data_IF_416423863477
#
_entry.id   IF_416423863477
#
_cell.length_a   1.000
_cell.length_b   1.000
_cell.length_c   1.000
_cell.angle_alpha   90.00
_cell.angle_beta   90.00
_cell.angle_gamma   90.00
#
_symmetry.space_group_name_H-M   'P 1'
#
loop_
_entity.id
_entity.type
_entity.pdbx_description
1 polymer ?
#
# COMPACT_ATOMS: atom_id res chain seq x y z
N UNK A 1 -9.56 7.27 -0.31
CA UNK A 1 -8.53 7.43 -1.71
C UNK A 1 -8.02 6.05 -2.11
N UNK A 2 -7.02 5.39 -1.61
CA UNK A 2 -6.38 4.77 -2.42
C UNK A 2 -7.52 3.48 -2.97
N UNK A 3 -9.05 3.17 -2.11
CA UNK A 3 -9.32 2.12 -2.70
C UNK A 3 -10.63 2.59 -3.64
N UNK A 4 -10.64 3.96 -3.86
CA UNK A 4 -11.65 4.54 -5.43
C UNK A 4 -10.87 4.04 -6.48
N UNK A 5 -8.91 4.75 -6.52
CA UNK A 5 -8.35 4.13 -7.18
C UNK A 5 -7.97 2.48 -7.96
N UNK A 6 -8.31 1.84 -6.95
CA UNK A 6 -8.28 0.41 -7.45
C UNK A 6 -9.69 0.16 -7.63
N UNK A 7 -10.57 0.64 -7.25
CA UNK A 7 -12.31 0.34 -8.22
C UNK A 7 -12.23 0.94 -9.32
N UNK A 8 -11.18 2.18 -9.76
CA UNK A 8 -11.29 2.44 -11.18
C UNK A 8 -9.97 1.52 -11.90
N UNK A 9 -9.28 0.91 -11.50
CA UNK A 9 -8.47 0.44 -12.29
C UNK A 9 -9.11 -1.04 -12.52
N UNK A 10 -9.84 -1.32 -11.45
CA UNK A 10 -10.16 -2.65 -11.24
C UNK A 10 -11.41 -3.05 -12.76
N UNK A 11 -12.04 -1.79 -12.51
CA UNK A 11 -13.25 -1.69 -13.59
C UNK A 11 -12.64 -1.78 -15.18
N UNK A 12 -11.11 -0.55 -14.89
CA UNK A 12 -10.91 -0.89 -16.43
C UNK A 12 -9.97 -2.09 -16.89
N UNK A 13 -9.98 -3.00 -16.04
CA UNK A 13 -9.16 -4.31 -16.10
C UNK A 13 -10.01 -5.14 -17.30
N UNK A 14 -11.54 -4.90 -15.95
CA UNK A 14 -12.25 -5.86 -16.61
C UNK A 14 -12.95 -4.99 -18.32
N UNK A 15 -12.96 -4.06 -18.10
CA UNK A 15 -13.54 -3.46 -19.79
C UNK A 15 -12.50 -3.66 -20.77
N UNK A 16 -11.35 -4.29 -20.45
CA UNK A 16 -9.94 -4.33 -21.46
C UNK A 16 -9.78 -5.85 -21.48
N UNK A 17 -10.45 -6.88 -20.38
CA UNK A 17 -10.55 -8.16 -20.17
C UNK A 17 -8.78 -8.52 -20.02
N UNK A 18 -8.12 -7.75 -19.49
CA UNK A 18 -6.73 -7.59 -19.35
C UNK A 18 -6.56 -7.03 -17.86
N UNK A 19 -5.67 -7.66 -16.83
CA UNK A 19 -5.03 -7.31 -15.68
C UNK A 19 -3.84 -6.82 -15.66
N UNK A 20 -3.27 -5.96 -15.39
CA UNK A 20 -1.96 -5.14 -14.91
C UNK A 20 -1.15 -5.27 -13.86
N UNK A 21 -0.09 -5.88 -13.53
CA UNK A 21 0.20 -5.47 -12.13
C UNK A 21 0.16 -4.04 -11.46
N UNK A 22 -0.29 -4.42 -10.43
CA UNK A 22 -0.17 -3.33 -9.26
C UNK A 22 0.40 -2.80 -8.28
N UNK A 23 0.99 -1.98 -8.25
CA UNK A 23 2.05 -1.22 -6.88
C UNK A 23 1.04 0.18 -6.24
N UNK A 24 0.87 -0.40 -4.80
CA UNK A 24 0.58 0.57 -4.01
C UNK A 24 1.28 0.64 -2.88
N UNK A 25 1.62 1.93 -3.12
CA UNK A 25 2.73 2.93 -1.45
C UNK A 25 1.63 3.58 -0.81
N UNK A 26 1.63 3.32 -0.09
CA UNK A 26 1.35 4.69 0.90
C UNK A 26 2.55 5.34 1.66
N UNK A 27 2.03 6.17 2.28
CA UNK A 27 2.89 6.90 3.20
C UNK A 27 2.56 7.35 4.70
N UNK A 28 3.81 7.45 5.36
CA UNK A 28 3.33 8.04 7.27
C UNK A 28 3.67 8.95 7.33
N UNK A 29 2.49 9.73 7.31
CA UNK A 29 2.75 11.25 7.15
C UNK A 29 3.31 12.10 9.31
N UNK A 30 3.76 11.17 9.83
CA UNK A 30 4.32 11.26 11.30
C UNK A 30 5.12 10.59 12.21
N UNK A 31 5.82 11.02 12.82
CA UNK A 31 6.62 9.67 14.24
C UNK A 31 5.51 8.83 14.40
N UNK A 32 4.40 9.45 14.48
CA UNK A 32 3.11 8.19 15.02
C UNK A 32 3.10 7.22 14.54
N UNK A 33 3.57 6.81 13.01
CA UNK A 33 3.87 5.91 12.38
C UNK A 33 2.17 5.58 11.34
N UNK A 34 1.31 6.44 11.19
CA UNK A 34 -0.06 6.66 10.87
C UNK A 34 0.40 7.26 9.14
N UNK A 35 -0.51 6.55 8.51
CA UNK A 35 -1.29 7.43 7.28
C UNK A 35 -1.56 9.04 8.00
N UNK A 36 -2.47 9.45 6.55
CA UNK A 36 -3.28 10.78 6.99
C UNK A 36 -4.41 10.48 7.48
N UNK A 37 -4.92 9.63 7.20
CA UNK A 37 -5.95 8.78 7.17
C UNK A 37 -6.28 8.37 8.74
N UNK A 38 -4.97 8.17 9.81
CA UNK A 38 -4.75 7.70 10.99
C UNK A 38 -4.90 6.30 10.86
N UNK A 39 -4.09 5.35 10.00
CA UNK A 39 -4.09 4.22 9.12
C UNK A 39 -3.33 3.91 10.32
N UNK A 40 -2.58 2.48 10.74
CA UNK A 40 -1.07 1.75 11.19
C UNK A 40 -0.91 0.94 9.70
N UNK A 41 0.35 0.87 9.62
CA UNK A 41 0.68 -0.15 8.41
C UNK A 41 -0.35 -1.47 8.43
N UNK A 42 -0.87 -2.45 9.50
CA UNK A 42 -1.41 -3.31 8.97
C UNK A 42 -3.07 -3.19 8.68
N UNK A 43 -3.43 -1.87 9.48
CA UNK A 43 -4.77 -1.27 9.00
C UNK A 43 -5.00 -0.53 7.21
N UNK A 44 -3.55 0.02 7.00
CA UNK A 44 -3.57 0.31 5.66
C UNK A 44 -3.73 -1.24 4.64
N UNK A 45 -3.07 -2.23 4.88
CA UNK A 45 -2.89 -3.61 4.27
C UNK A 45 -4.46 -4.21 4.09
N UNK A 46 -4.95 -4.47 5.52
CA UNK A 46 -5.88 -4.85 5.52
C UNK A 46 -7.05 -4.29 4.24
N UNK A 47 -6.81 -3.01 4.40
CA UNK A 47 -7.90 -1.98 3.53
C UNK A 47 -7.58 -2.22 2.36
N UNK A 48 -6.40 -2.69 1.42
CA UNK A 48 -6.00 -2.60 0.34
C UNK A 48 -5.40 -3.91 -0.54
N UNK A 49 -5.73 -5.14 0.05
CA UNK A 49 -4.93 -6.30 0.12
C UNK A 49 -5.89 -6.95 -1.08
N UNK A 50 -7.26 -6.89 -1.11
CA UNK A 50 -8.43 -7.04 -1.80
C UNK A 50 -8.30 -6.70 -3.53
N UNK A 51 -7.60 -6.18 -3.74
CA UNK A 51 -6.61 -5.46 -5.11
C UNK A 51 -5.42 -6.33 -5.53
N UNK A 52 -5.10 -7.67 -5.10
CA UNK A 52 -4.10 -8.40 -5.65
C UNK A 52 -2.67 -7.81 -5.99
N UNK A 53 -2.20 -6.83 -5.55
CA UNK A 53 -1.26 -5.76 -5.94
C UNK A 53 0.29 -6.98 -6.26
N UNK A 54 0.80 -6.51 -7.51
CA UNK A 54 2.35 -7.13 -7.20
C UNK A 54 2.82 -6.83 -6.07
N UNK A 55 3.33 -5.36 -5.77
CA UNK A 55 3.94 -5.09 -4.48
C UNK A 55 3.06 -4.04 -3.88
N UNK A 56 3.50 -4.03 -2.62
CA UNK A 56 3.04 -2.79 -1.69
C UNK A 56 3.99 -2.22 -0.76
N UNK A 57 3.94 -1.42 -0.21
CA UNK A 57 4.97 -0.12 0.04
C UNK A 57 4.40 1.06 0.59
N UNK A 58 5.98 1.67 1.40
CA UNK A 58 5.58 3.17 1.80
C UNK A 58 7.00 3.88 1.22
N UNK A 59 6.15 5.48 0.52
CA UNK A 59 7.23 6.17 -0.22
C UNK A 59 7.23 7.15 0.63
N UNK A 60 8.40 8.49 0.57
CA UNK A 60 8.49 9.76 0.95
C UNK A 60 8.08 9.87 2.78
N UNK A 61 8.01 11.27 3.08
CA UNK A 61 7.69 11.41 4.33
C UNK A 61 8.60 11.22 5.51
N UNK A 62 9.14 9.91 5.54
CA UNK A 62 10.11 9.30 6.14
C UNK A 62 11.58 9.49 5.69
N UNK A 63 12.38 9.36 6.38
CA UNK A 63 13.79 9.02 6.21
C UNK A 63 14.31 7.75 6.07
N UNK A 64 15.09 7.10 5.54
CA UNK A 64 14.96 5.64 5.37
C UNK A 64 14.95 4.88 7.14
N UNK A 65 15.93 5.39 7.83
CA UNK A 65 16.19 4.79 9.13
C UNK A 65 14.42 4.94 9.99
N UNK A 66 14.35 5.84 10.01
CA UNK A 66 12.40 6.20 10.39
C UNK A 66 11.66 5.42 9.62
N UNK A 67 11.95 5.07 8.62
CA UNK A 67 10.77 3.86 7.75
C UNK A 67 10.60 2.56 7.85
N UNK A 68 12.51 2.34 8.40
CA UNK A 68 12.42 0.79 8.24
C UNK A 68 11.64 0.07 8.97
N UNK A 69 11.17 0.62 10.52
CA UNK A 69 9.85 -0.26 11.37
C UNK A 69 9.19 -0.50 10.49
N UNK A 70 7.91 0.38 9.60
CA UNK A 70 7.17 0.26 8.73
C UNK A 70 7.23 -0.68 7.75
N UNK A 71 8.39 -0.46 6.98
CA UNK A 71 8.68 -1.36 6.16
C UNK A 71 9.00 -2.96 6.66
N UNK A 72 9.68 -3.07 7.50
CA UNK A 72 9.46 -4.53 8.26
C UNK A 72 8.21 -5.02 9.03
N UNK A 73 7.37 -4.25 9.43
CA UNK A 73 6.10 -4.45 9.61
C UNK A 73 5.06 -5.00 8.52
N UNK A 74 5.29 -3.93 7.75
CA UNK A 74 4.51 -4.69 6.39
C UNK A 74 4.92 -5.54 5.24
N UNK A 75 6.61 -6.05 5.66
CA UNK A 75 6.82 -7.00 5.03
C UNK A 75 6.40 -8.44 6.09
N UNK A 76 5.96 -8.26 6.85
CA UNK A 76 5.76 -9.78 7.89
C UNK A 76 4.29 -10.07 7.44
N UNK A 77 3.51 -8.74 7.73
CA UNK A 77 1.86 -8.62 7.69
C UNK A 77 1.62 -9.18 5.64
N UNK A 78 2.19 -8.96 4.78
CA UNK A 78 1.76 -8.62 3.28
C UNK A 78 2.49 -10.05 3.28
N UNK A 79 1.30 -10.48 1.68
CA UNK A 79 1.07 -11.82 1.22
C UNK A 79 2.11 -11.25 -0.56
N UNK A 80 2.27 -10.55 -0.40
CA UNK A 80 3.22 -10.22 -1.65
C UNK A 80 4.43 -8.98 -1.03
N UNK A 81 4.90 -8.87 -2.54
CA UNK A 81 6.25 -8.05 -2.78
C UNK A 81 6.70 -6.38 -2.04
N UNK A 82 7.31 -6.53 -1.27
CA UNK A 82 7.60 -5.28 -0.76
C UNK A 82 8.28 -4.07 -1.21
N UNK A 83 8.02 -3.02 -1.30
CA UNK A 83 8.60 -1.80 -1.91
C UNK A 83 8.92 -0.81 -1.04
N UNK A 84 10.14 -0.11 -1.37
CA UNK A 84 10.48 1.29 -0.04
C UNK A 84 11.22 2.34 -1.12
#
# INVERSE_FOLDING_TARGET
NAKAAVFAVETLFEERGRRWPLIISGTITDASGRTLSGQVTEAFWNAIRHARPLAVGLNCALGAPEMRPYIAEMARISDTFVSC
#
